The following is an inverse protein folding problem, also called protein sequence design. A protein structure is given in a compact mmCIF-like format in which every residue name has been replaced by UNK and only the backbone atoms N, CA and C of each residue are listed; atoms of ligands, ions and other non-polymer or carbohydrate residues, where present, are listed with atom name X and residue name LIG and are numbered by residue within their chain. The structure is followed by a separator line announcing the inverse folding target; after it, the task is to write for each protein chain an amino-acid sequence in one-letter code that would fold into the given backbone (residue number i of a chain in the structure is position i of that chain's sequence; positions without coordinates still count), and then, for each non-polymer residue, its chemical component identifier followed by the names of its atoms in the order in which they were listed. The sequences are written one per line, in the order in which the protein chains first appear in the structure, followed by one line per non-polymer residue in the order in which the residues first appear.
data_IF_069060117036
#
_entry.id   IF_069060117036
#
_cell.length_a   1.000
_cell.length_b   1.000
_cell.length_c   1.000
_cell.angle_alpha   90.00
_cell.angle_beta   90.00
_cell.angle_gamma   90.00
#
_symmetry.space_group_name_H-M   'P 1'
#
loop_
_entity.id
_entity.type
_entity.pdbx_description
1 polymer ?
#
# COMPACT_ATOMS: atom_id res chain seq x y z
N UNK A 1 -5.72 -31.31 -66.00
CA UNK A 1 -4.80 -31.36 -65.09
C UNK A 1 -4.69 -30.65 -63.71
N UNK A 2 -5.68 -31.53 -62.93
CA UNK A 2 -5.19 -31.42 -61.52
C UNK A 2 -4.15 -31.95 -61.04
N UNK A 3 -3.85 -31.38 -60.13
CA UNK A 3 -3.88 -30.77 -58.88
C UNK A 3 -2.28 -29.70 -58.02
N UNK A 4 -2.11 -29.21 -56.55
CA UNK A 4 -1.50 -28.50 -56.10
C UNK A 4 -0.91 -26.86 -56.03
N UNK A 5 -1.25 -26.54 -55.49
CA UNK A 5 -1.17 -26.76 -53.78
C UNK A 5 -1.31 -25.38 -52.42
N UNK A 6 -1.53 -25.65 -51.43
CA UNK A 6 -1.39 -24.73 -50.22
C UNK A 6 -1.55 -23.05 -49.98
N UNK A 7 -2.55 -23.02 -49.25
CA UNK A 7 -3.37 -21.50 -48.95
C UNK A 7 -2.16 -21.29 -47.36
N UNK A 8 -2.05 -19.60 -47.82
CA UNK A 8 -0.74 -18.65 -46.58
C UNK A 8 -2.61 -18.49 -45.57
N UNK A 9 -2.06 -18.78 -44.34
CA UNK A 9 -2.84 -17.95 -43.52
C UNK A 9 -2.59 -16.64 -43.42
N UNK A 10 -3.45 -15.68 -43.12
CA UNK A 10 -3.53 -14.23 -42.53
C UNK A 10 -3.05 -14.29 -40.96
N UNK A 11 -1.88 -13.70 -40.82
CA UNK A 11 -1.32 -13.89 -39.29
C UNK A 11 -1.81 -13.06 -38.30
N UNK A 12 -1.86 -13.29 -37.26
CA UNK A 12 -3.00 -12.59 -36.27
C UNK A 12 -1.67 -12.17 -35.41
N UNK A 13 -1.60 -11.03 -35.80
CA UNK A 13 -0.15 -9.87 -35.02
C UNK A 13 -0.79 -10.14 -33.26
N UNK A 14 -0.81 -11.44 -32.70
CA UNK A 14 -1.18 -11.12 -31.01
C UNK A 14 -0.25 -10.31 -30.21
N UNK A 15 -1.32 -9.68 -29.84
CA UNK A 15 -0.87 -8.97 -28.20
C UNK A 15 -0.45 -9.32 -27.28
N UNK A 16 0.16 -10.62 -26.86
CA UNK A 16 0.73 -11.54 -25.46
C UNK A 16 0.22 -11.09 -24.58
N UNK A 17 -0.95 -10.63 -24.45
CA UNK A 17 -1.31 -10.63 -22.93
C UNK A 17 -0.79 -11.08 -22.27
N UNK A 18 0.01 -10.76 -20.63
CA UNK A 18 1.23 -11.42 -19.84
C UNK A 18 0.21 -11.96 -18.71
N UNK A 19 -0.53 -13.12 -18.92
CA UNK A 19 -1.60 -13.54 -17.77
C UNK A 19 -0.74 -13.59 -16.22
N UNK A 20 -0.91 -12.77 -15.94
CA UNK A 20 -0.59 -13.04 -14.29
C UNK A 20 -1.14 -14.27 -13.80
N UNK A 21 0.05 -15.09 -13.51
CA UNK A 21 -0.57 -16.76 -13.35
C UNK A 21 -1.30 -16.91 -12.33
N UNK A 22 -2.43 -17.94 -12.01
CA UNK A 22 -3.40 -17.93 -11.10
C UNK A 22 -2.70 -18.39 -9.65
N UNK A 23 -2.59 -18.10 -8.97
CA UNK A 23 -1.80 -18.13 -7.48
C UNK A 23 -2.63 -19.33 -6.79
N UNK A 24 -3.42 -19.80 -7.61
CA UNK A 24 -4.61 -21.06 -7.20
C UNK A 24 -4.31 -22.32 -6.45
N UNK A 25 -2.88 -22.56 -6.56
CA UNK A 25 -2.43 -23.67 -5.79
C UNK A 25 -1.29 -23.64 -5.00
N UNK A 26 -0.78 -22.66 -4.25
CA UNK A 26 -0.37 -23.02 -3.31
C UNK A 26 -0.74 -22.38 -1.51
N UNK A 27 -2.13 -22.25 -1.40
CA UNK A 27 -2.15 -21.50 -0.14
C UNK A 27 -2.92 -23.12 0.44
N UNK A 28 -2.14 -23.66 1.42
CA UNK A 28 -2.65 -24.17 2.39
C UNK A 28 -3.56 -23.33 3.13
N UNK A 29 -4.47 -23.58 3.57
CA UNK A 29 -5.70 -23.02 4.33
C UNK A 29 -5.48 -22.43 5.90
N UNK A 30 -4.92 -21.10 5.98
CA UNK A 30 -5.08 -21.16 7.29
C UNK A 30 -6.42 -20.47 7.35
N UNK A 31 -7.07 -21.81 8.19
CA UNK A 31 -8.60 -22.21 8.04
C UNK A 31 -9.39 -21.05 8.96
N UNK A 32 -8.86 -20.07 9.23
CA UNK A 32 -9.64 -19.04 10.00
C UNK A 32 -10.18 -17.69 8.79
N UNK A 33 -10.03 -17.71 7.96
CA UNK A 33 -10.78 -16.51 6.65
C UNK A 33 -11.76 -16.96 6.39
N UNK A 34 -12.97 -16.57 6.99
CA UNK A 34 -14.09 -17.00 6.44
C UNK A 34 -14.62 -15.84 5.02
N UNK A 35 -14.64 -14.87 4.82
CA UNK A 35 -14.32 -14.59 3.85
C UNK A 35 -13.65 -14.52 2.27
N UNK A 36 -13.09 -15.93 2.73
CA UNK A 36 -12.76 -16.45 1.33
C UNK A 36 -13.14 -17.77 0.96
N UNK A 37 -14.42 -18.34 1.56
CA UNK A 37 -15.68 -19.08 1.40
C UNK A 37 -15.94 -18.74 0.11
N UNK A 38 -15.88 -19.45 -1.01
CA UNK A 38 -16.62 -19.65 -2.25
C UNK A 38 -15.87 -19.80 -3.23
N UNK A 39 -16.75 -20.06 -4.68
CA UNK A 39 -15.99 -20.15 -6.37
C UNK A 39 -15.80 -19.03 -7.04
N UNK A 40 -15.51 -18.05 -6.10
CA UNK A 40 -15.54 -16.48 -6.75
C UNK A 40 -13.53 -16.38 -6.87
N UNK A 41 -13.04 -16.21 -7.30
CA UNK A 41 -11.65 -15.61 -7.58
C UNK A 41 -11.67 -14.27 -7.56
N UNK A 42 -11.26 -14.16 -6.11
CA UNK A 42 -10.49 -12.88 -5.55
C UNK A 42 -9.25 -12.33 -6.59
N UNK A 43 -8.43 -11.19 -6.65
CA UNK A 43 -7.49 -10.54 -6.82
C UNK A 43 -6.66 -10.56 -5.46
N UNK A 44 -5.61 -10.54 -5.57
CA UNK A 44 -4.30 -10.20 -4.91
C UNK A 44 -4.17 -9.32 -3.93
N UNK A 45 -5.16 -8.58 -4.36
CA UNK A 45 -5.50 -6.68 -3.31
C UNK A 45 -6.78 -7.35 -2.69
N UNK A 46 -7.86 -8.01 -2.76
CA UNK A 46 -9.03 -7.91 -2.73
C UNK A 46 -8.69 -9.26 -1.44
N UNK A 47 -7.51 -10.32 -1.24
CA UNK A 47 -7.35 -10.59 -0.70
C UNK A 47 -6.27 -10.09 0.28
N UNK A 48 -5.43 -9.49 0.25
CA UNK A 48 -4.75 -8.72 1.40
C UNK A 48 -5.79 -7.23 2.06
N UNK A 49 -6.83 -7.11 1.21
CA UNK A 49 -7.73 -6.08 2.24
C UNK A 49 -8.45 -7.10 3.08
N UNK A 50 -8.96 -7.98 2.93
CA UNK A 50 -9.64 -8.88 3.73
C UNK A 50 -8.99 -9.31 4.42
N UNK A 51 -7.19 -9.71 4.74
CA UNK A 51 -6.75 -9.97 5.95
C UNK A 51 -6.41 -8.75 6.45
N UNK A 52 -6.25 -7.87 6.34
CA UNK A 52 -6.12 -6.57 6.85
C UNK A 52 -7.48 -6.32 8.09
N UNK A 53 -8.51 -6.19 7.28
CA UNK A 53 -9.83 -6.13 7.86
C UNK A 53 -9.98 -6.64 9.00
N UNK A 54 -9.67 -8.06 8.71
CA UNK A 54 -9.94 -9.67 9.43
C UNK A 54 -9.25 -9.01 10.78
N UNK A 55 -7.83 -8.90 10.75
CA UNK A 55 -6.84 -8.70 11.46
C UNK A 55 -7.04 -7.45 12.77
N UNK A 56 -7.53 -6.48 12.25
CA UNK A 56 -7.80 -4.95 12.55
C UNK A 56 -9.41 -5.11 13.28
N UNK A 57 -10.36 -6.53 13.07
CA UNK A 57 -11.64 -6.54 13.62
C UNK A 57 -10.84 -7.11 14.96
N UNK A 58 -10.14 -8.37 14.98
CA UNK A 58 -9.76 -9.53 15.83
C UNK A 58 -9.07 -8.33 16.99
N UNK A 59 -8.51 -7.69 16.34
CA UNK A 59 -7.68 -6.48 17.68
C UNK A 59 -8.50 -5.42 17.95
N UNK A 60 -9.39 -5.01 17.76
CA UNK A 60 -10.18 -3.96 18.12
C UNK A 60 -11.57 -4.52 19.12
N UNK A 61 -12.19 -5.72 18.60
CA UNK A 61 -13.06 -6.63 19.44
C UNK A 61 -12.42 -6.74 20.49
N UNK A 62 -10.78 -6.43 21.54
CA UNK A 62 -10.09 -7.22 21.84
C UNK A 62 -9.52 -8.81 21.76
N UNK A 63 -9.96 -9.70 20.76
CA UNK A 63 -9.94 -11.13 21.18
C UNK A 63 -8.45 -11.61 20.44
N UNK A 64 -7.68 -10.19 20.11
CA UNK A 64 -6.44 -10.24 19.87
C UNK A 64 -5.50 -9.14 20.25
N UNK A 65 -4.65 -9.83 21.33
CA UNK A 65 -3.86 -8.39 22.07
C UNK A 65 -2.93 -8.25 21.45
N UNK A 66 -2.08 -6.82 21.26
CA UNK A 66 -0.86 -6.63 20.58
C UNK A 66 0.15 -6.38 21.58
N UNK A 67 1.02 -7.32 21.09
CA UNK A 67 1.87 -8.07 22.78
C UNK A 67 3.40 -7.28 22.34
N UNK A 68 3.98 -6.59 21.12
CA UNK A 68 5.13 -6.18 21.01
C UNK A 68 5.04 -4.91 20.24
N UNK A 69 6.37 -4.23 19.89
CA UNK A 69 6.23 -3.17 18.98
C UNK A 69 6.07 -3.56 17.82
N UNK A 70 6.85 -4.53 17.22
CA UNK A 70 6.05 -4.98 15.56
C UNK A 70 4.45 -5.03 15.54
N UNK A 71 4.08 -6.15 16.10
CA UNK A 71 2.65 -5.84 16.28
C UNK A 71 2.01 -4.94 15.89
N UNK A 72 2.27 -3.63 16.67
CA UNK A 72 1.86 -2.54 16.82
C UNK A 72 2.10 -1.62 15.58
N UNK A 73 3.40 -1.78 14.86
CA UNK A 73 3.45 -1.41 13.93
C UNK A 73 2.70 -1.67 12.79
N UNK A 74 2.34 -3.04 12.48
CA UNK A 74 2.14 -3.45 11.54
C UNK A 74 0.53 -3.36 11.54
N UNK A 75 -0.39 -3.38 12.59
CA UNK A 75 -1.40 -2.75 13.01
C UNK A 75 -1.76 -1.68 12.60
N UNK A 76 -1.23 -0.40 12.45
CA UNK A 76 -0.88 0.65 12.20
C UNK A 76 -0.93 0.78 11.05
N UNK A 77 -0.21 0.27 10.41
CA UNK A 77 0.42 0.22 8.59
C UNK A 77 -0.75 -0.65 7.92
N UNK A 78 -1.19 -1.57 8.96
CA UNK A 78 -3.15 -2.15 7.80
C UNK A 78 -4.06 -1.18 8.37
N UNK A 79 -4.33 -0.47 9.54
CA UNK A 79 -5.32 0.31 9.50
C UNK A 79 -5.01 2.06 8.82
N UNK A 80 -3.62 2.15 8.04
CA UNK A 80 -3.57 3.06 7.40
C UNK A 80 -4.33 2.96 6.11
N UNK A 81 -3.65 2.13 5.48
CA UNK A 81 -4.13 1.43 4.74
C UNK A 81 -5.70 1.60 4.33
N UNK A 82 -6.59 0.49 5.01
CA UNK A 82 -7.74 0.44 5.11
C UNK A 82 -8.33 1.65 5.19
N UNK A 83 -8.23 2.75 6.11
CA UNK A 83 -8.36 4.53 6.06
C UNK A 83 -8.17 4.79 4.73
N UNK A 84 -7.30 5.13 3.89
CA UNK A 84 -6.89 5.40 3.16
C UNK A 84 -7.86 5.10 1.61
N UNK A 85 -7.69 3.98 1.74
CA UNK A 85 -8.70 3.03 1.43
C UNK A 85 -10.20 3.20 0.91
N UNK A 86 -10.51 3.34 2.11
CA UNK A 86 -12.02 3.88 2.47
C UNK A 86 -12.08 5.27 1.79
N UNK A 87 -11.34 5.87 1.78
CA UNK A 87 -11.52 7.59 1.22
C UNK A 87 -11.71 7.24 -0.37
N UNK A 88 -10.95 6.42 -1.27
CA UNK A 88 -11.60 5.94 -2.60
C UNK A 88 -9.71 6.38 -3.12
N UNK A 89 -8.70 5.92 -2.46
CA UNK A 89 -7.55 5.92 -2.66
C UNK A 89 -7.03 4.50 -2.85
N UNK A 90 -6.40 4.65 -4.23
CA UNK A 90 -5.47 3.48 -4.07
C UNK A 90 -3.99 3.21 -3.40
N UNK A 91 -4.22 2.32 -2.98
CA UNK A 91 -2.36 1.77 -2.12
C UNK A 91 -1.33 1.22 -3.95
N UNK A 92 -0.49 2.46 -4.05
CA UNK A 92 0.60 1.83 -5.45
C UNK A 92 1.98 1.63 -4.71
N UNK A 93 2.30 1.86 -3.40
CA UNK A 93 3.25 1.39 -2.92
C UNK A 93 3.65 -0.31 -2.81
N UNK A 94 4.43 -0.60 -2.65
CA UNK A 94 5.23 -2.47 -2.47
C UNK A 94 4.89 -2.51 -1.06
N UNK A 95 5.28 -3.75 -0.20
CA UNK A 95 5.27 -4.09 0.98
C UNK A 95 4.24 -3.86 1.62
N UNK A 96 2.94 -4.10 1.44
CA UNK A 96 1.33 -4.17 2.17
C UNK A 96 1.45 -5.53 3.48
N UNK A 97 1.24 -4.61 4.17
CA UNK A 97 1.28 -5.62 5.45
C UNK A 97 0.08 -6.13 5.73
N UNK A 98 -0.10 -7.51 5.72
CA UNK A 98 -1.40 -8.26 5.89
C UNK A 98 -1.56 -8.96 7.16
N UNK A 99 -0.74 -9.36 7.86
CA UNK A 99 -0.77 -9.92 9.56
C UNK A 99 -0.02 -9.34 10.44
N UNK A 100 -0.30 -9.53 11.71
CA UNK A 100 0.13 -8.89 12.78
C UNK A 100 1.97 -9.23 13.17
N UNK A 101 2.43 -10.21 12.63
CA UNK A 101 3.76 -10.93 13.11
C UNK A 101 4.33 -10.75 11.89
N UNK A 102 4.13 -10.03 10.55
CA UNK A 102 4.82 -9.39 9.58
C UNK A 102 6.24 -9.14 9.88
N UNK A 103 6.92 -9.65 9.50
CA UNK A 103 8.89 -9.20 9.54
C UNK A 103 8.66 -7.64 9.28
N UNK A 104 9.01 -6.57 10.00
CA UNK A 104 9.25 -5.16 10.03
C UNK A 104 10.12 -4.98 8.83
N UNK A 105 9.39 -4.47 7.48
CA UNK A 105 10.34 -3.93 6.42
C UNK A 105 10.53 -1.90 6.36
N UNK A 106 11.91 -2.12 6.14
CA UNK A 106 11.97 -0.74 6.34
C UNK A 106 12.02 0.59 4.94
N UNK A 107 11.21 1.24 5.00
CA UNK A 107 10.99 2.46 3.84
C UNK A 107 9.71 3.29 4.58
N UNK A 108 9.09 3.68 3.29
CA UNK A 108 7.89 4.38 3.26
C UNK A 108 7.01 3.07 3.58
N UNK A 109 5.99 3.42 4.80
CA UNK A 109 4.89 2.56 5.38
C UNK A 109 3.87 2.71 3.73
N UNK A 110 3.18 3.91 3.28
CA UNK A 110 1.93 3.71 2.01
C UNK A 110 2.20 4.69 1.36
N UNK A 111 2.20 4.57 -0.19
CA UNK A 111 2.01 5.28 -0.74
C UNK A 111 0.80 4.65 -1.34
N UNK A 112 0.15 6.56 -1.97
CA UNK A 112 -1.77 6.44 -2.15
C UNK A 112 -2.02 6.98 -3.02
N UNK A 113 -2.91 6.86 -4.50
CA UNK A 113 -3.08 7.58 -5.24
C UNK A 113 -4.98 7.76 -5.45
N UNK A 114 -5.34 9.28 -5.75
CA UNK A 114 -6.88 9.36 -6.00
C UNK A 114 -6.70 9.79 -7.32
N UNK A 115 -7.95 9.35 -7.99
CA UNK A 115 -7.84 10.64 -9.31
C UNK A 115 -8.50 11.22 -9.37
N UNK A 116 -9.05 12.06 -8.28
CA UNK A 116 -10.26 13.01 -7.54
C UNK A 116 -9.30 14.41 -7.32
N UNK A 117 -9.32 15.65 -7.60
CA UNK A 117 -8.60 16.62 -7.38
C UNK A 117 -7.83 16.44 -5.81
N UNK A 118 -6.44 17.90 -6.07
CA UNK A 118 -5.36 17.79 -4.97
C UNK A 118 -6.11 17.04 -3.61
N UNK A 119 -5.29 16.37 -3.09
CA UNK A 119 -4.30 15.81 -2.72
C UNK A 119 -3.99 14.70 -4.31
N UNK A 120 -3.57 14.52 -4.95
CA UNK A 120 -3.87 12.99 -5.91
C UNK A 120 -3.05 12.47 -5.33
N UNK A 121 -1.56 12.71 -4.66
CA UNK A 121 -0.99 11.35 -4.19
C UNK A 121 -0.52 11.66 -2.46
N UNK A 122 -0.27 10.91 -1.39
CA UNK A 122 -0.55 10.55 -0.20
C UNK A 122 0.61 9.91 -0.15
N UNK A 123 2.06 10.62 0.79
CA UNK A 123 2.95 9.99 0.89
C UNK A 123 2.95 9.53 2.67
N UNK A 124 2.84 8.55 3.07
CA UNK A 124 2.26 8.15 4.60
C UNK A 124 2.80 7.35 5.15
N UNK A 125 3.39 7.68 6.20
CA UNK A 125 4.07 6.78 7.76
C UNK A 125 3.24 6.73 8.79
N UNK A 126 2.89 5.36 9.27
CA UNK A 126 2.30 4.78 10.25
C UNK A 126 2.74 5.06 11.51
N UNK A 127 2.46 5.64 12.82
CA UNK A 127 2.42 5.30 14.18
C UNK A 127 1.80 5.18 15.40
N UNK A 128 1.93 3.68 15.59
CA UNK A 128 0.91 3.12 16.72
C UNK A 128 1.05 4.19 17.62
N UNK A 129 0.29 4.94 18.82
CA UNK A 129 -0.18 5.57 19.77
C UNK A 129 0.71 6.40 19.93
N UNK A 130 1.90 6.76 20.76
CA UNK A 130 3.18 7.21 20.70
C UNK A 130 4.34 7.01 20.28
N UNK A 131 4.57 6.59 19.01
CA UNK A 131 5.62 6.40 18.43
C UNK A 131 5.67 7.26 18.01
N UNK A 132 7.09 7.79 17.57
CA UNK A 132 7.30 8.69 16.88
C UNK A 132 7.95 8.39 16.01
N UNK A 133 8.61 9.63 14.96
CA UNK A 133 9.35 9.65 13.52
C UNK A 133 10.73 9.43 14.46
N UNK A 134 11.47 8.79 13.37
CA UNK A 134 12.79 8.19 13.80
C UNK A 134 13.92 9.08 13.06
N UNK A 135 14.81 9.62 13.90
CA UNK A 135 15.71 10.23 13.19
C UNK A 135 16.73 9.04 12.39
N UNK A 136 17.29 9.45 11.42
CA UNK A 136 17.98 8.82 10.47
C UNK A 136 19.40 8.92 10.64
N UNK A 137 20.38 8.59 10.17
CA UNK A 137 21.41 8.79 10.77
C UNK A 137 22.38 10.32 10.16
N UNK A 138 21.73 10.85 8.88
CA UNK A 138 21.97 11.55 8.35
C UNK A 138 20.58 12.71 8.01
N UNK A 139 19.34 12.32 8.10
CA UNK A 139 18.37 13.19 7.91
C UNK A 139 16.67 12.47 8.36
N UNK A 140 15.78 13.66 8.85
CA UNK A 140 14.04 13.34 9.52
C UNK A 140 13.98 12.17 8.91
N UNK A 141 13.17 11.33 9.49
CA UNK A 141 12.14 10.45 8.88
C UNK A 141 11.03 11.57 8.24
N UNK A 142 10.75 11.22 6.79
CA UNK A 142 9.54 12.10 6.56
C UNK A 142 9.90 13.13 5.73
N UNK A 143 11.31 13.70 5.99
CA UNK A 143 12.05 14.87 4.83
C UNK A 143 12.15 14.85 3.64
N UNK A 144 12.10 15.38 3.01
CA UNK A 144 12.45 15.61 1.34
C UNK A 144 13.27 14.60 0.62
N UNK A 145 14.55 14.83 1.62
CA UNK A 145 15.81 14.04 0.85
C UNK A 145 15.80 12.27 1.51
N UNK A 146 15.06 12.34 2.74
CA UNK A 146 14.57 10.52 2.68
C UNK A 146 13.67 9.99 2.17
N UNK A 147 12.71 10.87 1.86
CA UNK A 147 11.52 10.31 0.96
C UNK A 147 11.91 10.40 -0.30
N UNK A 148 12.73 11.50 -1.17
CA UNK A 148 13.52 11.10 -2.18
C UNK A 148 13.99 9.63 -2.51
N UNK A 149 15.33 9.50 -1.64
CA UNK A 149 15.89 8.50 -1.37
C UNK A 149 15.19 6.56 -1.57
N UNK A 150 13.86 6.79 -1.21
CA UNK A 150 12.81 5.19 -1.15
C UNK A 150 11.68 5.60 -1.71
N UNK A 151 11.00 6.91 -2.15
CA UNK A 151 10.32 6.36 -3.07
C UNK A 151 10.62 5.90 -4.51
N UNK A 152 11.32 5.90 -5.18
CA UNK A 152 11.53 5.02 -6.53
C UNK A 152 11.42 3.36 -6.16
N UNK A 153 11.89 3.19 -5.10
CA UNK A 153 11.87 1.71 -4.78
C UNK A 153 10.85 1.49 -3.98
N UNK A 154 9.76 2.19 -3.19
CA UNK A 154 8.75 1.83 -2.93
C UNK A 154 7.58 2.18 -3.90
N UNK A 155 7.32 2.78 -5.15
CA UNK A 155 6.03 2.84 -6.02
C UNK A 155 6.84 2.05 -7.44
N UNK A 156 8.43 2.13 -7.51
CA UNK A 156 8.48 1.56 -9.35
C UNK A 156 8.45 2.79 -9.88
N UNK A 157 9.33 2.78 -11.23
CA UNK A 157 10.01 4.07 -12.00
C UNK A 157 8.61 4.41 -12.30
N UNK A 158 7.82 3.97 -13.00
CA UNK A 158 6.69 4.60 -13.31
C UNK A 158 6.14 5.72 -12.60
N UNK A 159 5.33 5.39 -11.21
CA UNK A 159 4.43 6.06 -10.46
C UNK A 159 5.74 6.75 -10.09
N UNK A 160 6.79 6.70 -9.57
CA UNK A 160 7.95 7.88 -9.04
C UNK A 160 7.88 8.84 -9.82
N UNK A 161 7.75 8.91 -11.53
CA UNK A 161 8.14 9.82 -12.37
C UNK A 161 6.85 10.75 -12.34
N UNK A 162 5.72 10.21 -12.05
CA UNK A 162 3.95 10.65 -12.05
C UNK A 162 4.45 11.40 -10.61
N UNK A 163 4.44 11.04 -9.60
CA UNK A 163 4.59 12.02 -8.50
C UNK A 163 5.84 12.72 -8.71
N UNK A 164 6.93 12.46 -8.70
CA UNK A 164 7.50 14.10 -9.34
C UNK A 164 7.63 15.35 -10.03
N UNK A 165 6.87 14.48 -11.02
CA UNK A 165 6.05 15.48 -12.24
C UNK A 165 4.83 16.41 -11.39
N UNK A 166 3.94 15.76 -10.80
CA UNK A 166 3.22 16.17 -9.58
C UNK A 166 3.79 17.16 -8.49
N UNK A 167 4.58 16.68 -8.05
CA UNK A 167 5.62 17.95 -7.25
C UNK A 167 5.96 19.27 -8.05
N UNK A 168 6.56 19.29 -8.89
CA UNK A 168 6.84 20.21 -9.92
C UNK A 168 5.81 20.95 -10.52
N UNK A 169 4.62 20.53 -10.93
CA UNK A 169 3.52 21.00 -11.81
C UNK A 169 2.39 21.70 -11.02
N UNK A 170 2.12 21.22 -9.64
CA UNK A 170 0.99 21.45 -8.44
C UNK A 170 1.53 20.76 -7.14
N UNK A 171 2.45 21.32 -6.37
CA UNK A 171 3.38 21.06 -5.58
C UNK A 171 2.00 20.31 -4.49
N UNK A 172 0.93 21.15 -4.35
CA UNK A 172 -0.52 20.93 -3.55
C UNK A 172 -1.03 19.23 -4.13
N UNK A 173 -0.52 18.78 -5.12
CA UNK A 173 -1.21 17.39 -4.95
C UNK A 173 -0.24 16.57 -4.75
N UNK A 174 0.67 16.48 -4.00
CA UNK A 174 1.48 15.39 -3.11
C UNK A 174 1.33 15.87 -1.27
N UNK A 175 1.16 15.10 -1.35
CA UNK A 175 1.27 15.23 0.56
C UNK A 175 1.82 14.56 1.30
N UNK A 176 2.83 14.81 2.60
CA UNK A 176 3.31 13.68 3.33
C UNK A 176 2.38 13.47 4.08
N UNK A 177 2.04 12.32 5.16
CA UNK A 177 0.98 12.74 6.23
C UNK A 177 1.73 11.86 7.39
N UNK A 178 2.01 12.34 8.57
CA UNK A 178 1.67 11.59 9.84
C UNK A 178 0.56 10.99 10.16
N UNK A 179 0.90 9.67 10.17
CA UNK A 179 -1.14 8.56 9.99
C UNK A 179 -0.64 8.38 11.60
N UNK A 180 -1.09 8.68 12.89
CA UNK A 180 -1.47 8.18 13.62
C UNK A 180 -2.11 7.30 14.46
N UNK A 181 -1.79 5.55 14.65
CA UNK A 181 -3.18 5.15 15.18
C UNK A 181 -3.06 5.37 16.82
N UNK A 182 -4.44 5.84 17.18
CA UNK A 182 -4.46 5.86 18.89
C UNK A 182 -4.84 4.48 19.65
N UNK A 183 -4.70 4.13 20.62
CA UNK A 183 -4.77 2.68 21.57
C UNK A 183 -6.26 2.51 21.35
N UNK A 184 -7.08 3.22 21.23
CA UNK A 184 -8.75 2.76 20.71
C UNK A 184 -9.07 2.49 19.43
N UNK A 185 -8.13 2.60 18.59
CA UNK A 185 -8.57 2.51 17.14
C UNK A 185 -8.46 3.96 16.46
N UNK A 186 -8.39 5.04 17.00
CA UNK A 186 -9.13 5.86 16.30
C UNK A 186 -7.25 6.63 15.41
N UNK A 187 -8.10 7.23 13.85
CA UNK A 187 -6.99 7.62 13.15
C UNK A 187 -7.02 9.00 12.97
N UNK A 188 -5.74 9.89 13.24
CA UNK A 188 -5.40 11.52 13.65
C UNK A 188 -4.61 11.43 12.68
N UNK A 189 -4.48 12.13 11.02
CA UNK A 189 -3.66 12.31 10.38
C UNK A 189 -3.09 13.85 11.06
N UNK A 190 -1.57 13.88 10.30
CA UNK A 190 -0.54 15.11 10.54
C UNK A 190 -0.25 15.30 9.37
N UNK A 191 -0.53 16.79 8.85
CA UNK A 191 0.32 17.10 7.76
C UNK A 191 2.13 17.84 8.10
N UNK A 192 3.16 16.74 7.59
CA UNK A 192 4.71 17.26 7.04
C UNK A 192 4.76 18.07 6.32
N UNK A 193 5.71 18.85 6.25
CA UNK A 193 6.48 19.96 5.48
C UNK A 193 7.71 19.35 5.16
N UNK A 194 8.61 19.80 4.46
CA UNK A 194 9.52 19.40 3.43
C UNK A 194 9.99 18.57 4.46
N UNK A 195 10.77 19.32 5.64
CA UNK A 195 11.83 19.12 6.80
C UNK A 195 11.46 17.55 7.38
N UNK A 196 9.97 17.17 7.53
CA UNK A 196 9.67 16.05 8.10
C UNK A 196 8.46 16.53 9.85
N UNK A 197 8.93 17.90 9.91
CA UNK A 197 7.85 18.32 11.19
C UNK A 197 6.35 18.43 10.61
N UNK A 198 5.54 18.34 11.64
CA UNK A 198 4.37 18.32 11.52
C UNK A 198 3.77 20.11 11.22
N UNK A 199 3.07 19.95 10.19
CA UNK A 199 2.15 21.64 10.47
C UNK A 199 1.64 22.07 11.50
N UNK A 200 2.13 22.74 11.98
CA UNK A 200 1.07 23.41 13.35
C UNK A 200 -0.42 24.27 12.31
N UNK A 201 -1.62 23.54 12.61
CA UNK A 201 -2.62 25.04 12.28
C UNK A 201 -2.72 25.68 13.22
#
# INVERSE_FOLDING_TARGET
MTPMGKGVKAGKLGFKLVKESPVGKWFKTDSNNAALKGKRHYTATEVAQIQQQNAIKSVESGKTKLKNNQQKGNYGEMKMDVHYESQGYNRISKGRVTKLDQKIAQGIDGVYEDSGPPPKFIIAEAKYNKAQLNKTQDWRQMDNYWVQRRLRSAVGVKKYNDIQKSMVTNPDSVKKKLVRIKHDGNVVEKELNTDGYIIKK
#
